data_IF_964315505916
#
_entry.id   IF_964315505916
#
_cell.length_a   1.000
_cell.length_b   1.000
_cell.length_c   1.000
_cell.angle_alpha   90.00
_cell.angle_beta   90.00
_cell.angle_gamma   90.00
#
_symmetry.space_group_name_H-M   'P 1'
#
loop_
_entity.id
_entity.type
_entity.pdbx_description
1 polymer ?
#
# COMPACT_ATOMS: atom_id res chain seq x y z
N UNK A 1 0.27 15.21 -79.85
CA UNK A 1 1.08 15.14 -78.70
C UNK A 1 -0.31 15.02 -77.80
N UNK A 2 -0.24 13.92 -77.29
CA UNK A 2 -1.14 14.41 -75.91
C UNK A 2 -0.22 13.93 -74.42
N UNK A 3 -0.73 14.58 -73.79
CA UNK A 3 -0.46 14.89 -72.65
C UNK A 3 -1.70 14.22 -71.70
N UNK A 4 -1.70 13.13 -71.09
CA UNK A 4 -2.52 12.19 -69.94
C UNK A 4 -1.81 12.93 -68.27
N UNK A 5 -2.99 13.47 -68.10
CA UNK A 5 -2.87 13.98 -66.61
C UNK A 5 -3.09 12.67 -65.73
N UNK A 6 -2.15 12.34 -64.77
CA UNK A 6 -2.70 10.99 -63.51
C UNK A 6 -3.43 11.79 -62.66
N UNK A 7 -4.45 12.06 -62.25
CA UNK A 7 -5.28 12.68 -61.04
C UNK A 7 -4.66 11.41 -59.65
N UNK A 8 -3.50 11.57 -58.93
CA UNK A 8 -3.55 10.73 -57.81
C UNK A 8 -4.75 10.84 -56.58
N UNK A 9 -5.30 9.81 -56.48
CA UNK A 9 -6.04 9.98 -55.04
C UNK A 9 -5.36 10.16 -53.77
N UNK A 10 -5.28 10.91 -53.06
CA UNK A 10 -4.94 10.89 -51.57
C UNK A 10 -5.86 10.10 -50.61
N UNK A 11 -5.91 9.12 -49.88
CA UNK A 11 -6.79 8.73 -48.87
C UNK A 11 -6.40 9.03 -47.54
N UNK A 12 -6.64 9.96 -47.14
CA UNK A 12 -6.65 10.88 -45.92
C UNK A 12 -7.09 9.43 -44.53
N UNK A 13 -6.15 8.67 -43.91
CA UNK A 13 -6.87 8.05 -43.21
C UNK A 13 -6.49 8.68 -41.30
N UNK A 14 -8.03 8.82 -40.82
CA UNK A 14 -8.24 9.44 -39.74
C UNK A 14 -7.01 8.75 -38.26
N UNK A 15 -6.33 9.78 -38.05
CA UNK A 15 -5.24 8.66 -36.93
C UNK A 15 -6.24 9.45 -35.11
N UNK A 16 -6.86 7.79 -34.61
CA UNK A 16 -7.51 7.79 -33.72
C UNK A 16 -6.16 8.33 -32.61
N UNK A 17 -6.60 9.47 -32.11
CA UNK A 17 -5.80 9.54 -31.12
C UNK A 17 -6.38 8.82 -29.74
N UNK A 18 -6.33 7.59 -29.11
CA UNK A 18 -6.12 6.67 -27.73
C UNK A 18 -5.64 7.70 -26.85
N UNK A 19 -6.73 8.26 -25.76
CA UNK A 19 -5.87 8.80 -24.65
C UNK A 19 -6.04 7.91 -23.69
N UNK A 20 -5.06 7.14 -23.41
CA UNK A 20 -4.75 6.20 -22.34
C UNK A 20 -4.20 7.35 -21.17
N UNK A 21 -5.61 7.17 -20.42
CA UNK A 21 -5.27 7.63 -19.33
C UNK A 21 -4.36 6.66 -18.47
N UNK A 22 -3.21 7.31 -18.28
CA UNK A 22 -2.29 6.88 -17.33
C UNK A 22 -3.54 7.01 -15.81
N UNK A 23 -3.88 6.49 -15.18
CA UNK A 23 -3.84 6.38 -13.70
C UNK A 23 -2.89 6.53 -13.04
N UNK A 24 -2.15 7.61 -12.58
CA UNK A 24 -0.98 8.13 -11.57
C UNK A 24 -1.86 7.67 -10.15
N UNK A 25 -1.11 6.79 -9.63
CA UNK A 25 -1.76 6.46 -7.85
C UNK A 25 -0.63 7.39 -7.31
N UNK A 26 -1.14 8.76 -7.19
CA UNK A 26 -0.68 9.52 -6.35
C UNK A 26 -0.49 9.12 -5.05
N UNK A 27 0.64 8.66 -4.62
CA UNK A 27 1.42 8.39 -3.63
C UNK A 27 1.58 9.19 -2.69
N UNK A 28 0.72 10.08 -1.70
CA UNK A 28 1.35 10.65 -0.66
C UNK A 28 0.99 10.22 0.45
N UNK A 29 1.61 9.80 1.39
CA UNK A 29 1.73 9.37 2.26
C UNK A 29 0.91 10.55 3.62
N UNK A 30 0.69 11.39 3.12
CA UNK A 30 -0.60 12.38 3.88
C UNK A 30 -2.00 11.66 3.85
N UNK A 31 -2.47 11.32 5.34
CA UNK A 31 -3.60 11.30 5.57
C UNK A 31 -4.84 11.41 4.54
N UNK A 32 -4.54 12.22 3.32
CA UNK A 32 -5.60 12.71 2.43
C UNK A 32 -6.31 11.65 2.30
N UNK A 33 -8.01 12.49 1.48
CA UNK A 33 -8.88 11.18 1.90
C UNK A 33 -8.77 10.73 0.16
N UNK A 34 -8.95 9.60 0.04
CA UNK A 34 -8.82 8.86 -1.31
C UNK A 34 -9.61 9.14 -2.22
N UNK A 35 -9.25 9.40 -3.92
CA UNK A 35 -10.02 9.72 -4.98
C UNK A 35 -11.58 9.06 -4.79
N UNK A 36 -12.37 9.57 -5.11
CA UNK A 36 -13.79 9.01 -5.28
C UNK A 36 -13.74 7.77 -5.94
N UNK A 37 -12.85 7.73 -7.20
CA UNK A 37 -12.81 6.39 -7.56
C UNK A 37 -12.53 5.35 -7.15
N UNK A 38 -11.32 5.39 -6.15
CA UNK A 38 -10.60 4.42 -5.03
C UNK A 38 -11.74 3.76 -3.98
N UNK A 39 -12.45 5.10 -3.61
CA UNK A 39 -13.72 4.89 -2.82
C UNK A 39 -14.34 3.23 -3.06
N UNK A 40 -14.89 3.74 -4.76
CA UNK A 40 -15.77 2.84 -5.38
C UNK A 40 -15.22 1.66 -5.40
N UNK A 41 -14.02 2.13 -5.96
CA UNK A 41 -13.39 0.65 -6.20
C UNK A 41 -13.13 -0.41 -5.03
N UNK A 42 -12.84 0.05 -3.65
CA UNK A 42 -12.56 -0.58 -3.11
C UNK A 42 -13.55 -1.05 -2.39
N UNK A 43 -14.98 -0.31 -2.39
CA UNK A 43 -16.30 -0.98 -1.96
C UNK A 43 -16.63 -2.48 -2.99
N UNK A 44 -16.56 -2.10 -4.32
CA UNK A 44 -16.50 -3.35 -4.89
C UNK A 44 -15.77 -4.73 -4.94
N UNK A 45 -14.13 -4.36 -4.39
CA UNK A 45 -13.35 -5.18 -3.88
C UNK A 45 -13.62 -5.99 -2.63
N UNK A 46 -14.20 -5.27 -1.79
CA UNK A 46 -14.87 -5.72 -0.10
C UNK A 46 -15.83 -6.48 -0.43
N UNK A 47 -16.89 -6.42 -1.53
CA UNK A 47 -17.66 -7.42 -1.67
C UNK A 47 -17.19 -8.66 -2.19
N UNK A 48 -15.81 -8.57 -3.01
CA UNK A 48 -15.36 -9.62 -3.60
C UNK A 48 -14.61 -10.58 -2.73
N UNK A 49 -14.05 -9.77 -1.72
CA UNK A 49 -13.12 -10.72 -0.31
C UNK A 49 -13.40 -11.64 0.15
N UNK A 50 -13.22 -12.86 0.11
CA UNK A 50 -13.23 -14.32 0.59
C UNK A 50 -13.16 -13.75 2.58
N UNK A 51 -14.30 -14.05 2.99
CA UNK A 51 -14.65 -14.33 4.33
C UNK A 51 -14.01 -15.72 5.15
N UNK A 52 -13.08 -15.37 5.93
CA UNK A 52 -12.58 -17.00 6.14
C UNK A 52 -11.93 -16.75 7.96
N UNK A 53 -12.44 -17.41 8.73
CA UNK A 53 -11.60 -17.61 10.31
C UNK A 53 -10.11 -17.73 9.84
N UNK A 54 -9.72 -17.20 11.25
CA UNK A 54 -8.18 -17.40 11.37
C UNK A 54 -7.55 -18.82 11.11
N UNK A 55 -6.46 -19.42 10.94
CA UNK A 55 -5.69 -20.50 11.54
C UNK A 55 -5.11 -20.31 12.83
N UNK A 56 -4.48 -21.46 12.89
CA UNK A 56 -3.76 -21.30 14.79
C UNK A 56 -2.43 -20.48 14.66
N UNK A 57 -1.86 -20.11 13.28
CA UNK A 57 -0.81 -19.43 13.24
C UNK A 57 0.51 -20.33 13.71
N UNK A 58 0.56 -21.67 14.07
CA UNK A 58 1.90 -22.52 14.02
C UNK A 58 2.98 -22.41 12.70
N UNK A 59 4.02 -22.20 13.33
CA UNK A 59 5.04 -22.07 12.55
C UNK A 59 5.41 -21.11 12.17
N UNK A 60 4.57 -19.74 12.65
CA UNK A 60 4.67 -18.35 11.78
C UNK A 60 6.24 -17.95 12.63
N UNK A 61 7.17 -17.33 11.69
CA UNK A 61 8.20 -16.87 11.97
C UNK A 61 8.19 -15.51 11.19
N UNK A 62 8.82 -14.78 11.24
CA UNK A 62 9.20 -13.49 10.85
C UNK A 62 9.75 -13.68 9.30
N UNK A 63 11.32 -14.23 9.82
CA UNK A 63 11.95 -14.65 8.54
C UNK A 63 11.96 -15.31 7.56
N UNK A 64 10.62 -16.35 7.71
CA UNK A 64 9.60 -16.56 6.93
C UNK A 64 9.21 -16.37 5.34
N UNK A 65 9.06 -14.77 5.94
CA UNK A 65 9.12 -13.62 4.89
C UNK A 65 9.81 -12.85 4.29
N UNK A 66 11.04 -13.96 4.32
CA UNK A 66 12.40 -12.99 3.76
C UNK A 66 12.87 -12.13 4.49
N UNK A 67 13.85 -11.30 3.02
CA UNK A 67 14.79 -10.24 3.83
C UNK A 67 14.28 -8.86 3.95
N UNK A 68 14.35 -8.50 5.07
CA UNK A 68 13.70 -7.40 5.48
C UNK A 68 14.47 -5.94 5.14
N UNK A 69 13.22 -5.44 4.18
CA UNK A 69 13.61 -4.17 3.17
C UNK A 69 14.35 -4.48 2.22
N UNK A 70 13.96 -5.44 1.59
CA UNK A 70 14.74 -5.84 0.27
C UNK A 70 13.87 -5.01 -0.59
N UNK A 71 15.31 -4.43 -1.42
CA UNK A 71 14.96 -3.67 -2.79
C UNK A 71 14.32 -4.46 -3.49
N UNK A 72 12.60 -4.69 -4.20
CA UNK A 72 12.22 -5.31 -4.97
C UNK A 72 11.80 -4.50 -6.16
N UNK A 73 11.98 -3.33 -6.40
CA UNK A 73 11.82 -2.94 -7.26
C UNK A 73 12.89 -2.01 -8.09
N UNK A 74 14.11 -2.76 -7.36
CA UNK A 74 15.62 -2.43 -7.93
C UNK A 74 16.02 -0.95 -8.28
N UNK A 75 15.52 -0.26 -7.41
CA UNK A 75 16.12 1.47 -7.80
C UNK A 75 17.40 1.86 -6.94
N UNK A 76 17.44 0.64 -6.03
CA UNK A 76 19.26 0.86 -5.26
C UNK A 76 19.00 1.53 -4.09
N UNK A 77 17.72 1.40 -3.59
CA UNK A 77 17.29 1.63 -2.09
C UNK A 77 16.38 0.77 -1.50
N UNK A 78 16.56 0.32 -0.22
CA UNK A 78 15.62 -0.60 0.49
C UNK A 78 14.46 -0.03 0.75
N UNK A 79 13.69 -0.72 0.77
CA UNK A 79 12.11 -0.49 0.80
C UNK A 79 11.63 0.37 2.34
N UNK A 80 12.55 -0.16 3.01
CA UNK A 80 12.44 1.06 4.40
C UNK A 80 12.42 2.72 4.25
N UNK A 81 13.97 2.85 3.50
CA UNK A 81 14.07 4.04 2.66
C UNK A 81 13.24 4.85 2.01
N UNK A 82 12.38 3.45 1.03
CA UNK A 82 11.89 4.50 0.18
C UNK A 82 10.73 4.85 0.52
N UNK A 83 10.34 4.16 1.35
CA UNK A 83 8.63 4.28 2.38
C UNK A 83 8.75 5.46 3.43
N UNK A 84 10.17 5.82 3.94
CA UNK A 84 10.39 6.85 4.40
C UNK A 84 10.32 8.00 3.82
N UNK A 85 11.28 7.99 3.01
CA UNK A 85 11.36 8.97 1.52
C UNK A 85 9.72 9.32 0.77
N UNK A 86 8.72 8.44 0.50
CA UNK A 86 7.36 8.38 0.10
C UNK A 86 6.66 9.04 1.52
N UNK A 87 6.60 9.09 2.74
CA UNK A 87 5.66 9.31 3.80
C UNK A 87 6.17 10.41 4.82
N UNK A 88 7.15 10.86 4.32
CA UNK A 88 7.98 11.96 5.56
C UNK A 88 7.66 13.24 4.70
N UNK A 89 7.64 13.97 4.99
CA UNK A 89 8.08 15.75 4.78
C UNK A 89 9.22 16.11 5.37
N UNK A 90 9.87 16.92 4.40
CA UNK A 90 11.11 18.31 4.68
C UNK A 90 12.42 16.73 4.66
N UNK A 91 12.54 15.63 4.31
CA UNK A 91 13.13 14.92 3.85
C UNK A 91 14.82 14.70 4.07
N UNK A 92 15.59 15.17 4.70
CA UNK A 92 17.06 14.84 4.72
C UNK A 92 17.48 13.64 4.44
N UNK A 93 18.51 13.87 3.34
CA UNK A 93 19.24 12.23 3.01
C UNK A 93 20.77 12.57 3.05
N UNK A 94 21.29 11.04 2.98
CA UNK A 94 22.65 10.84 2.78
C UNK A 94 22.66 9.77 1.57
N UNK A 95 23.77 10.06 0.90
CA UNK A 95 24.29 9.18 -0.19
C UNK A 95 22.78 9.28 -0.91
N UNK A 96 22.19 9.55 -1.55
CA UNK A 96 20.60 9.63 -2.32
C UNK A 96 19.57 8.37 -1.89
N UNK A 97 20.00 7.48 -1.13
CA UNK A 97 18.76 6.40 -0.51
C UNK A 97 18.40 7.02 1.02
N UNK A 98 19.67 6.98 1.85
CA UNK A 98 19.14 6.98 3.03
C UNK A 98 18.80 8.02 4.17
N UNK A 99 17.55 7.97 4.42
CA UNK A 99 17.36 9.10 5.20
C UNK A 99 17.34 9.36 6.37
N UNK A 100 18.09 10.23 7.00
CA UNK A 100 18.59 10.86 8.59
C UNK A 100 17.42 11.41 8.62
N UNK A 101 16.95 12.39 8.14
CA UNK A 101 15.67 13.00 9.03
C UNK A 101 14.40 13.02 7.72
N UNK A 102 13.46 13.75 9.12
CA UNK A 102 12.03 14.48 8.57
C UNK A 102 10.98 14.61 9.57
N UNK A 103 9.77 14.63 9.08
CA UNK A 103 8.38 14.79 10.08
C UNK A 103 7.78 13.97 8.94
N UNK A 104 7.06 13.24 10.10
CA UNK A 104 5.84 12.47 10.21
C UNK A 104 4.81 13.10 10.60
N UNK A 105 3.71 13.46 10.01
CA UNK A 105 2.04 13.12 10.12
C UNK A 105 1.59 11.87 10.72
N UNK A 106 1.67 11.33 11.60
CA UNK A 106 1.74 9.90 11.97
C UNK A 106 -0.16 9.55 11.30
N UNK A 107 -0.47 8.55 10.64
CA UNK A 107 -1.82 8.43 10.33
C UNK A 107 -2.59 7.84 10.88
N UNK A 108 -1.77 7.01 12.09
CA UNK A 108 -2.54 6.64 13.01
C UNK A 108 -3.34 7.78 14.37
N UNK A 109 -2.01 8.39 14.60
CA UNK A 109 -2.76 9.25 15.62
C UNK A 109 -2.92 11.04 15.23
N UNK A 110 -2.60 10.93 13.87
CA UNK A 110 -2.46 12.42 13.90
C UNK A 110 -1.38 12.93 14.19
N UNK A 111 -0.46 12.87 14.90
CA UNK A 111 0.77 13.87 15.55
C UNK A 111 1.55 13.95 14.86
N UNK A 112 2.50 14.71 14.64
CA UNK A 112 3.36 15.06 14.17
C UNK A 112 4.83 14.37 15.02
N UNK A 113 5.42 14.22 14.18
CA UNK A 113 6.68 12.74 14.61
C UNK A 113 7.62 13.66 13.88
N UNK A 114 8.71 14.07 14.60
CA UNK A 114 10.44 14.45 13.88
C UNK A 114 10.85 13.01 13.79
N UNK A 115 11.44 12.88 13.12
CA UNK A 115 12.44 11.33 12.43
C UNK A 115 13.85 11.40 12.23
N UNK A 116 14.11 11.17 13.21
CA UNK A 116 16.13 10.96 12.92
C UNK A 116 16.54 9.58 13.38
N UNK A 117 17.75 9.56 12.17
CA UNK A 117 18.21 8.12 11.83
C UNK A 117 18.78 7.06 12.93
N UNK A 118 19.35 7.99 13.95
CA UNK A 118 19.63 8.20 15.19
C UNK A 118 18.36 7.56 16.50
N UNK A 119 17.27 7.76 16.08
CA UNK A 119 16.28 7.36 16.85
C UNK A 119 15.21 6.96 15.70
N UNK A 120 15.35 5.79 14.93
CA UNK A 120 15.01 5.45 14.43
C UNK A 120 13.96 4.50 14.44
N UNK A 121 13.10 4.33 16.25
CA UNK A 121 12.37 3.45 16.38
C UNK A 121 11.14 4.31 16.76
N UNK A 122 11.18 5.69 17.21
CA UNK A 122 9.97 6.47 16.82
C UNK A 122 9.10 6.55 15.59
N UNK A 123 10.09 6.41 14.66
CA UNK A 123 8.82 6.07 13.23
C UNK A 123 9.58 4.36 12.46
N UNK A 124 8.42 3.63 12.89
CA UNK A 124 8.44 2.61 12.08
C UNK A 124 7.97 2.13 10.99
N UNK A 125 7.79 1.05 10.17
CA UNK A 125 7.33 0.62 9.01
C UNK A 125 6.11 -0.62 9.47
N UNK A 126 5.05 -0.22 9.07
CA UNK A 126 3.92 -0.92 9.31
C UNK A 126 3.79 -2.08 8.13
N UNK A 127 3.04 -2.77 8.79
CA UNK A 127 2.47 -3.94 7.37
C UNK A 127 0.88 -3.55 7.52
N UNK A 128 0.24 -3.08 6.74
CA UNK A 128 -1.07 -2.66 6.68
C UNK A 128 -2.09 -3.91 7.03
N UNK A 129 -2.05 -4.67 5.96
CA UNK A 129 -1.82 -6.06 6.52
C UNK A 129 -1.25 -6.99 7.20
N UNK A 130 -1.14 -7.25 8.30
CA UNK A 130 0.18 -8.07 9.36
C UNK A 130 0.46 -9.26 8.53
N UNK A 131 1.91 -9.02 8.94
CA UNK A 131 2.76 -10.67 8.44
C UNK A 131 1.77 -11.63 9.08
N UNK A 132 1.71 -11.64 10.49
CA UNK A 132 1.59 -12.92 11.17
C UNK A 132 0.07 -13.21 10.85
N UNK A 133 -1.01 -12.28 10.49
CA UNK A 133 -2.43 -12.08 10.27
C UNK A 133 -2.60 -13.17 8.89
N UNK A 134 -1.39 -12.60 8.04
CA UNK A 134 -1.36 -12.72 5.95
C UNK A 134 -1.11 -14.56 6.63
N UNK A 135 -0.16 -15.29 7.53
CA UNK A 135 0.39 -16.29 7.50
C UNK A 135 -1.30 -17.00 8.24
N UNK A 136 -1.45 -16.93 9.45
CA UNK A 136 -3.10 -17.07 9.69
C UNK A 136 -3.98 -17.39 8.46
N UNK A 137 -4.11 -16.34 7.97
CA UNK A 137 -5.02 -16.10 6.69
C UNK A 137 -4.36 -16.88 5.29
N UNK A 138 -3.48 -17.52 5.51
CA UNK A 138 -2.87 -18.28 4.44
C UNK A 138 -1.79 -18.43 3.64
N UNK A 139 -1.52 -17.09 3.87
CA UNK A 139 0.48 -16.84 3.48
C UNK A 139 1.07 -18.18 3.98
N UNK A 140 1.05 -19.03 4.91
CA UNK A 140 2.21 -20.05 5.02
C UNK A 140 1.71 -21.25 4.44
N UNK A 141 0.73 -20.92 3.54
CA UNK A 141 1.20 -21.83 2.32
C UNK A 141 1.87 -21.41 0.63
N UNK A 142 2.24 -20.65 1.09
CA UNK A 142 2.97 -19.35 -0.55
C UNK A 142 4.06 -20.12 -0.63
N UNK A 143 4.78 -19.85 -1.34
CA UNK A 143 6.51 -20.04 -1.87
C UNK A 143 7.00 -18.83 -1.06
N UNK A 144 7.98 -18.55 -0.66
CA UNK A 144 9.13 -18.22 -0.10
C UNK A 144 9.06 -16.40 -0.95
N UNK A 145 9.24 -16.57 -2.07
CA UNK A 145 9.26 -15.53 -3.18
C UNK A 145 7.87 -14.59 -2.66
N UNK A 146 6.90 -15.37 -3.05
CA UNK A 146 5.80 -14.47 -3.12
C UNK A 146 5.44 -13.88 -1.35
N UNK A 147 5.36 -14.89 -0.45
CA UNK A 147 5.51 -13.97 0.75
C UNK A 147 6.65 -12.85 1.50
N UNK A 148 8.07 -13.10 0.74
CA UNK A 148 9.39 -11.88 0.18
C UNK A 148 8.78 -11.06 -0.26
N UNK A 149 8.27 -10.70 -1.78
CA UNK A 149 7.41 -9.73 -2.05
C UNK A 149 6.15 -9.05 -1.59
N UNK A 150 5.11 -9.75 -0.74
CA UNK A 150 4.17 -9.59 0.43
C UNK A 150 5.20 -8.27 1.36
N UNK A 151 6.02 -9.17 1.95
CA UNK A 151 6.90 -8.04 3.29
C UNK A 151 7.00 -6.95 2.86
N UNK A 152 7.87 -7.06 1.39
CA UNK A 152 8.73 -5.90 0.75
C UNK A 152 8.11 -4.59 0.25
N UNK A 153 6.41 -5.38 0.13
CA UNK A 153 5.56 -4.52 -1.20
C UNK A 153 4.99 -2.87 -0.87
N UNK A 154 5.45 -2.16 -1.44
CA UNK A 154 4.72 -0.47 -0.83
C UNK A 154 3.46 -0.24 -0.57
N UNK A 155 2.56 -1.26 -1.48
CA UNK A 155 1.22 -0.95 -0.89
C UNK A 155 0.44 -1.26 0.19
N UNK A 156 1.65 -2.39 0.80
CA UNK A 156 1.39 -3.17 1.72
C UNK A 156 2.49 -2.22 3.04
N UNK A 157 3.51 -1.32 2.78
CA UNK A 157 4.14 -1.16 4.17
C UNK A 157 4.12 1.14 4.00
N UNK A 158 3.76 1.62 4.89
CA UNK A 158 3.01 2.64 5.91
C UNK A 158 3.76 3.15 7.15
N UNK A 159 4.77 4.43 7.20
CA UNK A 159 5.26 4.83 7.90
C UNK A 159 4.49 5.24 9.15
N UNK A 160 4.56 4.77 10.35
CA UNK A 160 3.70 5.18 11.43
C UNK A 160 4.95 5.42 12.21
N UNK A 161 4.12 6.50 13.41
CA UNK A 161 4.68 6.45 15.01
C UNK A 161 5.09 5.18 15.69
N UNK A 162 5.68 4.28 16.16
CA UNK A 162 6.10 3.46 16.73
C UNK A 162 5.30 3.08 18.18
N UNK A 163 4.44 3.92 18.76
CA UNK A 163 3.48 4.00 19.89
C UNK A 163 2.36 3.09 19.77
N UNK A 164 1.60 3.90 18.31
CA UNK A 164 0.50 3.24 17.60
C UNK A 164 0.22 2.03 17.00
N UNK A 165 1.87 2.12 16.49
CA UNK A 165 2.31 0.23 15.66
C UNK A 165 2.15 -0.83 16.96
N UNK A 166 2.77 -0.38 18.08
CA UNK A 166 3.23 -1.75 18.80
C UNK A 166 1.50 -1.63 19.24
N UNK A 167 0.47 -0.86 19.50
CA UNK A 167 -0.70 -1.58 19.77
C UNK A 167 -1.67 -1.89 18.94
N UNK A 168 -1.73 -1.79 17.63
CA UNK A 168 -1.41 -2.60 16.56
C UNK A 168 -0.93 -4.46 16.63
N UNK A 169 -0.05 -4.10 16.49
CA UNK A 169 0.99 -5.40 16.62
C UNK A 169 0.38 -6.01 14.93
N UNK A 170 -0.12 -7.44 15.38
CA UNK A 170 -0.40 -7.98 14.42
C UNK A 170 -2.23 -7.96 13.97
N UNK A 171 -2.60 -7.57 14.61
CA UNK A 171 -4.18 -6.94 14.40
C UNK A 171 -4.84 -6.74 13.56
N UNK A 172 -6.11 -7.04 13.00
CA UNK A 172 -6.83 -6.53 12.04
C UNK A 172 -7.85 -5.59 12.11
N UNK A 173 -8.26 -5.12 10.72
CA UNK A 173 -8.88 -3.57 11.20
C UNK A 173 -10.52 -4.01 12.35
N UNK A 174 -11.24 -5.37 12.74
CA UNK A 174 -12.28 -5.45 13.45
C UNK A 174 -11.09 -5.12 14.73
N UNK A 175 -10.35 -5.38 15.45
CA UNK A 175 -9.67 -5.62 16.10
C UNK A 175 -9.12 -4.32 17.19
N UNK A 176 -8.13 -3.48 16.04
CA UNK A 176 -7.20 -2.18 16.27
C UNK A 176 -8.33 -1.33 14.97
N UNK A 177 -8.03 -0.14 15.59
CA UNK A 177 -8.25 0.71 14.57
C UNK A 177 -7.77 2.33 14.42
N UNK A 178 -6.99 3.20 13.72
CA UNK A 178 -6.27 4.02 13.27
C UNK A 178 -7.75 5.22 13.88
N UNK A 179 -7.11 6.63 14.09
CA UNK A 179 -7.94 7.67 14.26
C UNK A 179 -9.02 7.90 12.88
N UNK A 180 -10.31 8.41 13.54
CA UNK A 180 -10.91 8.27 12.72
C UNK A 180 -11.00 9.11 11.02
N UNK A 181 -9.89 10.30 11.22
CA UNK A 181 -9.64 10.39 10.03
C UNK A 181 -8.96 9.90 9.70
N UNK A 182 -8.11 8.84 9.75
CA UNK A 182 -7.44 7.85 8.61
C UNK A 182 -8.47 6.69 8.37
N UNK A 183 -9.30 6.42 8.66
CA UNK A 183 -9.87 4.98 8.62
C UNK A 183 -10.80 4.68 7.36
N UNK A 184 -11.27 5.68 6.61
CA UNK A 184 -11.26 5.48 4.53
C UNK A 184 -10.24 5.35 4.06
N UNK A 185 -8.87 6.08 4.69
CA UNK A 185 -7.76 5.88 3.43
C UNK A 185 -7.50 4.17 3.94
N UNK A 186 -7.12 4.07 5.16
CA UNK A 186 -6.45 2.99 5.95
C UNK A 186 -7.35 1.80 5.22
N UNK A 187 -9.34 1.76 4.91
CA UNK A 187 -9.93 0.50 4.53
C UNK A 187 -9.53 0.49 3.23
N UNK A 188 -9.28 1.78 2.04
CA UNK A 188 -9.36 1.92 0.85
C UNK A 188 -7.66 0.63 0.67
N UNK A 189 -6.56 1.18 1.21
CA UNK A 189 -5.44 0.68 1.20
C UNK A 189 -5.50 -0.97 1.77
N UNK A 190 -6.35 -1.08 2.62
CA UNK A 190 -5.76 -2.59 3.59
C UNK A 190 -6.65 -3.63 2.08
N UNK A 191 -8.04 -3.26 1.82
CA UNK A 191 -8.73 -3.67 0.72
C UNK A 191 -7.92 -4.10 -0.59
N UNK A 192 -7.32 -3.20 -1.02
CA UNK A 192 -6.19 -3.56 -2.03
C UNK A 192 -5.15 -4.04 -1.68
N UNK A 193 -4.81 -4.30 -0.82
CA UNK A 193 -3.61 -5.54 -0.35
C UNK A 193 -4.43 -6.76 0.00
N UNK A 194 -5.17 -6.98 0.20
CA UNK A 194 -6.24 -8.25 0.47
C UNK A 194 -6.42 -8.81 -0.81
N UNK A 195 -7.19 -7.88 -1.85
CA UNK A 195 -6.92 -7.96 -2.87
C UNK A 195 -6.10 -8.40 -3.76
N UNK A 196 -4.80 -7.49 -3.79
CA UNK A 196 -3.74 -7.93 -4.68
C UNK A 196 -3.15 -9.37 -3.97
N UNK A 197 -3.21 -10.00 -3.43
CA UNK A 197 -2.41 -11.00 -2.46
C UNK A 197 -3.63 -11.93 -2.53
N UNK A 198 -4.93 -11.77 -2.85
CA UNK A 198 -6.16 -13.14 -2.46
C UNK A 198 -6.28 -13.20 -1.00
N UNK A 199 -5.91 -12.59 -0.07
CA UNK A 199 -6.16 -13.11 0.84
C UNK A 199 -7.34 -12.60 1.52
N UNK A 200 -7.72 -13.52 2.42
CA UNK A 200 -9.18 -13.49 2.74
C UNK A 200 -9.12 -12.79 3.75
N UNK A 201 -10.29 -12.05 4.61
CA UNK A 201 -10.51 -11.35 5.95
C UNK A 201 -11.16 -11.91 6.89
N UNK A 202 -11.22 -11.22 8.28
CA UNK A 202 -11.99 -11.94 9.09
C UNK A 202 -13.52 -11.59 8.47
N UNK A 203 -14.39 -12.02 9.92
CA UNK A 203 -16.02 -11.14 9.58
C UNK A 203 -15.89 -10.25 10.11
N UNK A 204 -15.03 -9.94 11.15
CA UNK A 204 -14.49 -8.51 12.17
C UNK A 204 -13.94 -7.51 11.33
N UNK A 205 -12.91 -7.90 10.32
CA UNK A 205 -12.52 -7.26 9.61
C UNK A 205 -13.03 -6.57 8.07
N UNK A 206 -13.84 -7.43 8.18
CA UNK A 206 -14.88 -7.11 6.79
C UNK A 206 -15.80 -6.02 7.44
N UNK A 207 -16.38 -6.35 8.49
CA UNK A 207 -17.09 -5.45 8.83
C UNK A 207 -16.64 -4.01 9.51
N UNK A 208 -15.56 -3.81 9.83
CA UNK A 208 -14.90 -2.44 10.71
C UNK A 208 -14.40 -2.09 9.17
N UNK A 209 -13.87 -2.83 8.04
CA UNK A 209 -13.77 -2.15 6.58
C UNK A 209 -14.85 -1.53 5.97
N UNK A 210 -16.02 -2.08 6.34
CA UNK A 210 -17.11 -1.53 5.92
C UNK A 210 -17.37 -0.18 6.35
N UNK A 211 -17.90 0.12 7.78
CA UNK A 211 -17.95 1.25 8.87
C UNK A 211 -16.89 2.15 8.57
N UNK A 212 -15.57 1.80 8.21
CA UNK A 212 -14.45 2.89 8.00
C UNK A 212 -14.70 3.53 6.42
N UNK A 213 -15.03 2.80 5.07
CA UNK A 213 -15.67 2.96 4.11
C UNK A 213 -17.05 4.00 4.10
N UNK A 214 -17.71 4.11 5.06
CA UNK A 214 -19.14 4.49 5.35
C UNK A 214 -18.27 6.37 5.81
N UNK A 215 -16.79 6.33 5.91
CA UNK A 215 -16.05 7.64 6.11
C UNK A 215 -15.46 8.29 5.33
N UNK A 216 -15.84 7.76 4.10
CA UNK A 216 -15.05 8.52 2.71
C UNK A 216 -15.80 9.40 2.39
#
# INVERSE_FOLDING_TARGET
>A
MMRTAVAGLVLAVPLAAGCEASVGLSESGDGTKPASGEEARARADLSGLRVASEGDGDGYEREKFGTRWKDIDRNGCDQRNDVLARDLEDVGKDGGCIVMTGRLRDPYSGKEITFAKRDAAEVQIDHLYPLALAWRMGASRWSEDRRERFANDHGNLLAVWGVPNQQKSDSGPGEWKPRKGFQCTYAVKYIAVAKKYSLPITRADHTALEDFLERC
#
